data_IF_920453228508
#
_entry.id   IF_920453228508
#
_cell.length_a   1.000
_cell.length_b   1.000
_cell.length_c   1.000
_cell.angle_alpha   90.00
_cell.angle_beta   90.00
_cell.angle_gamma   90.00
#
_symmetry.space_group_name_H-M   'P 1'
#
loop_
_entity.id
_entity.type
_entity.pdbx_description
1 polymer ?
#
# COMPACT_ATOMS: atom_id res chain seq x y z
N UNK A 1 -30.97 -8.93 2.91
CA UNK A 1 -29.35 -9.68 3.22
C UNK A 1 -28.53 -8.69 2.42
N UNK A 2 -27.67 -7.97 2.85
CA UNK A 2 -26.77 -7.36 3.20
C UNK A 2 -25.65 -7.88 2.60
N UNK A 3 -24.63 -7.85 1.10
CA UNK A 3 -23.50 -8.76 0.89
C UNK A 3 -22.85 -7.20 0.01
N UNK A 4 -21.67 -7.46 0.11
CA UNK A 4 -20.56 -6.11 0.21
C UNK A 4 -19.47 -6.08 -1.07
N UNK A 5 -19.31 -5.07 -1.39
CA UNK A 5 -18.39 -4.64 -2.87
C UNK A 5 -16.66 -4.33 -2.78
N UNK A 6 -16.08 -4.25 -3.33
CA UNK A 6 -14.65 -3.61 -3.58
C UNK A 6 -14.77 -2.67 -4.51
N UNK A 7 -13.71 -1.47 -4.54
CA UNK A 7 -12.71 -1.52 -4.74
C UNK A 7 -11.86 -0.56 -3.59
N UNK A 8 -11.05 -0.69 -2.84
CA UNK A 8 -9.79 -0.18 -2.21
C UNK A 8 -9.08 0.33 -2.71
N UNK A 9 -8.94 1.64 -3.17
CA UNK A 9 -8.24 2.73 -3.91
C UNK A 9 -6.44 1.91 -3.09
N UNK A 10 -5.30 2.06 -4.04
CA UNK A 10 -4.21 1.41 -3.82
C UNK A 10 -3.79 1.74 -2.35
N UNK A 11 -4.14 2.55 -2.26
CA UNK A 11 -3.61 3.49 -0.95
C UNK A 11 -4.56 2.57 0.67
N UNK A 12 -5.73 2.29 0.38
CA UNK A 12 -6.35 1.41 1.57
C UNK A 12 -5.77 -0.23 0.75
N UNK A 13 -5.34 -0.51 0.51
CA UNK A 13 -5.12 -2.08 0.23
C UNK A 13 -3.50 -2.37 1.25
N UNK A 14 -2.97 -1.09 1.18
CA UNK A 14 -1.55 -0.83 2.05
C UNK A 14 -2.17 -0.60 2.93
N UNK A 15 -2.87 -0.16 4.01
CA UNK A 15 -3.21 -0.32 5.28
C UNK A 15 -3.79 -1.82 5.57
N UNK A 16 -4.42 -2.93 5.04
CA UNK A 16 -5.26 -4.23 4.91
C UNK A 16 -3.82 -5.14 4.95
N UNK A 17 -2.71 -4.67 4.65
CA UNK A 17 -1.45 -5.74 4.29
C UNK A 17 -0.62 -5.82 5.43
N UNK A 18 -1.55 -6.17 6.88
CA UNK A 18 -0.72 -6.94 8.26
C UNK A 18 -1.67 -7.75 8.82
N UNK A 19 -0.90 -9.00 9.07
CA UNK A 19 -1.61 -10.25 9.26
C UNK A 19 -2.56 -11.20 9.38
N UNK A 20 -1.93 -12.62 9.36
CA UNK A 20 -3.08 -13.18 9.53
C UNK A 20 -2.32 -14.53 10.23
N UNK A 21 -2.74 -15.44 11.74
CA UNK A 21 -2.03 -16.03 12.36
C UNK A 21 -2.89 -17.20 11.41
N UNK A 22 -2.39 -18.83 11.53
CA UNK A 22 -3.30 -19.81 10.72
C UNK A 22 -3.59 -20.61 12.44
N UNK A 23 -4.87 -20.46 12.94
CA UNK A 23 -5.38 -20.92 13.93
C UNK A 23 -5.53 -22.35 13.26
N UNK A 24 -4.57 -23.78 13.65
CA UNK A 24 -4.87 -25.18 13.38
C UNK A 24 -3.38 -25.95 13.39
N UNK A 25 -2.84 -26.46 14.24
CA UNK A 25 -2.14 -27.43 14.76
C UNK A 25 -1.91 -27.29 15.84
N UNK A 26 -2.32 -28.98 16.18
CA UNK A 26 -2.22 -29.79 17.59
C UNK A 26 -0.85 -29.33 17.70
N UNK A 27 -1.27 -28.88 19.41
CA UNK A 27 -0.02 -29.08 20.31
C UNK A 27 0.86 -30.52 20.30
N UNK A 28 1.52 -31.48 19.59
CA UNK A 28 2.67 -32.04 20.15
C UNK A 28 3.54 -31.21 21.24
N UNK A 29 4.01 -31.76 22.38
CA UNK A 29 4.57 -31.29 23.41
C UNK A 29 6.26 -31.89 22.93
N UNK A 30 6.88 -30.75 22.37
CA UNK A 30 8.14 -30.62 22.86
C UNK A 30 8.47 -31.30 23.86
N UNK A 31 9.79 -32.33 23.98
CA UNK A 31 10.09 -31.97 25.59
C UNK A 31 11.20 -31.01 25.54
N UNK A 32 11.46 -30.43 27.71
CA UNK A 32 12.06 -29.38 27.62
C UNK A 32 13.56 -29.00 27.30
N UNK A 33 13.39 -28.43 26.54
CA UNK A 33 14.84 -27.92 25.89
C UNK A 33 15.61 -27.17 27.32
N UNK A 34 16.68 -27.55 27.53
CA UNK A 34 17.91 -26.49 28.11
C UNK A 34 17.65 -24.76 28.00
N UNK A 35 17.21 -24.38 29.16
CA UNK A 35 17.20 -22.85 29.26
C UNK A 35 18.71 -22.17 29.36
N UNK A 36 19.34 -22.44 28.88
CA UNK A 36 21.09 -22.61 29.09
C UNK A 36 21.22 -21.65 27.88
N UNK A 37 21.01 -21.68 26.83
CA UNK A 37 21.24 -20.96 25.40
C UNK A 37 20.39 -20.08 24.96
N UNK A 38 20.27 -19.20 25.92
CA UNK A 38 19.49 -17.68 25.27
C UNK A 38 20.81 -17.28 24.87
N UNK A 39 21.51 -16.42 23.79
CA UNK A 39 22.00 -15.94 23.22
C UNK A 39 22.70 -14.48 23.78
N UNK A 40 23.33 -13.90 23.62
CA UNK A 40 23.69 -12.72 24.66
C UNK A 40 22.72 -11.44 24.47
N UNK A 41 22.63 -11.41 23.01
CA UNK A 41 21.49 -10.31 22.82
C UNK A 41 20.14 -10.40 23.05
N UNK A 42 19.97 -11.54 23.53
CA UNK A 42 18.22 -11.89 23.95
C UNK A 42 18.19 -11.60 25.61
N UNK A 43 19.16 -11.77 26.31
CA UNK A 43 19.05 -11.21 27.30
C UNK A 43 19.59 -9.73 27.90
N UNK A 44 20.48 -8.97 26.62
CA UNK A 44 20.58 -7.83 26.71
C UNK A 44 19.47 -6.94 26.46
N UNK A 45 18.16 -7.52 25.69
CA UNK A 45 16.94 -6.84 25.56
C UNK A 45 15.83 -7.06 26.27
N UNK A 46 16.01 -7.98 26.83
CA UNK A 46 15.05 -8.21 28.41
C UNK A 46 14.96 -7.14 29.65
N UNK A 47 16.59 -6.58 29.60
CA UNK A 47 17.04 -6.04 30.78
C UNK A 47 16.69 -4.09 30.27
N UNK A 48 16.02 -3.75 29.04
CA UNK A 48 16.44 -2.07 28.35
C UNK A 48 15.04 -1.50 29.41
N UNK A 49 15.60 -0.69 29.60
CA UNK A 49 14.39 0.59 29.97
C UNK A 49 13.57 1.11 28.68
N UNK A 50 12.29 1.36 28.78
CA UNK A 50 11.58 2.24 28.07
C UNK A 50 12.36 3.19 26.73
N UNK A 51 13.04 3.82 27.98
CA UNK A 51 13.72 4.84 27.59
C UNK A 51 15.10 4.40 26.54
N UNK A 52 15.72 3.80 26.88
CA UNK A 52 16.51 3.01 25.88
C UNK A 52 16.08 2.24 24.73
N UNK A 53 14.68 1.57 24.78
CA UNK A 53 14.29 1.09 23.92
C UNK A 53 13.77 1.85 22.72
N UNK A 54 13.23 3.33 22.88
CA UNK A 54 12.96 4.57 22.36
C UNK A 54 13.94 5.24 21.83
N UNK A 55 15.40 5.15 22.14
CA UNK A 55 16.31 5.87 22.23
C UNK A 55 17.43 5.38 21.29
N UNK A 56 18.40 6.22 19.93
CA UNK A 56 19.56 5.71 19.66
C UNK A 56 20.49 5.98 20.48
N UNK A 57 20.94 5.03 20.79
CA UNK A 57 22.25 5.21 21.63
C UNK A 57 23.71 6.11 21.07
N UNK A 58 23.73 5.87 19.55
CA UNK A 58 24.60 7.29 18.88
C UNK A 58 24.34 8.63 18.89
N UNK A 59 22.87 9.05 18.90
CA UNK A 59 22.60 10.10 18.83
C UNK A 59 21.70 10.71 19.90
N UNK A 60 21.32 10.07 20.90
CA UNK A 60 20.63 10.18 21.90
C UNK A 60 19.12 10.34 21.32
N UNK A 61 18.69 10.65 20.03
CA UNK A 61 17.86 11.29 20.02
C UNK A 61 16.23 9.81 19.43
N UNK A 62 15.25 10.33 19.76
CA UNK A 62 13.89 9.34 19.33
C UNK A 62 13.90 8.41 18.10
N UNK A 63 13.98 6.92 19.01
CA UNK A 63 14.56 6.03 17.70
C UNK A 63 13.65 5.15 18.49
N UNK A 64 12.72 4.37 17.60
CA UNK A 64 12.21 3.07 17.02
C UNK A 64 12.28 2.11 16.82
N UNK A 65 13.94 1.76 16.83
CA UNK A 65 14.56 0.45 15.94
C UNK A 65 14.74 -0.27 16.53
N UNK A 66 15.02 -0.16 18.04
CA UNK A 66 15.04 -0.83 19.07
C UNK A 66 13.71 -2.09 19.58
N UNK A 67 13.10 -1.11 20.21
CA UNK A 67 11.49 -1.63 19.92
C UNK A 67 11.02 -2.44 19.04
N UNK A 68 11.19 -1.64 17.11
CA UNK A 68 10.28 -2.57 16.68
C UNK A 68 11.00 -3.80 16.03
N UNK A 69 12.52 -4.07 16.76
CA UNK A 69 12.94 -4.72 16.17
C UNK A 69 13.12 -6.22 16.92
N UNK A 70 13.61 -5.97 18.37
CA UNK A 70 13.14 -6.89 19.51
C UNK A 70 12.05 -7.09 20.24
N UNK A 71 10.93 -6.18 19.94
CA UNK A 71 9.71 -6.42 20.68
C UNK A 71 9.02 -7.40 20.21
N UNK A 72 8.17 -8.46 21.60
CA UNK A 72 7.75 -9.60 21.51
C UNK A 72 6.37 -9.87 21.43
N UNK A 73 6.30 -9.64 20.53
CA UNK A 73 4.21 -9.43 20.44
C UNK A 73 3.88 -8.50 19.49
N UNK A 74 2.16 -7.88 19.29
CA UNK A 74 1.83 -6.79 18.82
C UNK A 74 1.88 -5.55 19.40
N UNK A 75 2.60 -4.91 18.06
CA UNK A 75 2.69 -3.31 18.13
C UNK A 75 1.73 -2.66 17.73
N UNK A 76 1.11 -1.51 18.80
CA UNK A 76 -0.34 -1.09 18.43
C UNK A 76 0.17 0.11 17.57
N UNK A 77 -0.13 -0.17 16.18
CA UNK A 77 -0.03 1.54 15.55
C UNK A 77 -0.83 2.06 15.19
N UNK A 78 -1.35 3.27 15.54
CA UNK A 78 -2.35 3.97 14.95
C UNK A 78 -2.51 4.25 13.65
N UNK A 79 -3.56 4.13 13.35
CA UNK A 79 -3.71 4.55 12.00
C UNK A 79 -4.75 6.15 11.69
N UNK A 80 -4.48 7.20 11.07
CA UNK A 80 -4.89 8.28 11.13
C UNK A 80 -5.59 8.30 9.17
N UNK A 81 -6.79 8.37 9.23
CA UNK A 81 -7.20 8.23 7.83
C UNK A 81 -7.57 10.13 7.57
N UNK A 82 -6.68 9.94 5.85
CA UNK A 82 -7.06 11.46 6.23
C UNK A 82 -7.88 11.57 4.35
N UNK A 83 -7.55 10.71 3.74
CA UNK A 83 -7.93 10.60 2.23
C UNK A 83 -9.30 11.10 1.94
N UNK A 84 -9.57 12.05 1.34
CA UNK A 84 -10.71 12.47 1.31
C UNK A 84 -11.32 12.09 0.13
N UNK A 85 -11.95 10.68 -0.12
CA UNK A 85 -13.09 10.16 -0.72
C UNK A 85 -13.32 9.36 0.77
N UNK A 86 -12.84 8.90 1.20
CA UNK A 86 -13.62 8.76 2.88
C UNK A 86 -13.73 9.74 4.40
N UNK A 87 -13.33 10.43 4.06
CA UNK A 87 -13.07 11.67 4.86
C UNK A 87 -12.31 11.40 5.90
N UNK A 88 -12.24 11.98 7.31
CA UNK A 88 -11.23 11.70 8.78
C UNK A 88 -11.48 10.66 9.18
N UNK A 89 -10.63 10.17 9.57
CA UNK A 89 -10.58 8.90 10.49
C UNK A 89 -9.52 8.11 11.09
N UNK A 90 -10.03 7.41 12.02
CA UNK A 90 -8.89 6.97 12.76
C UNK A 90 -9.40 5.41 12.80
N UNK A 91 -7.90 4.79 13.35
CA UNK A 91 -8.06 2.89 13.87
C UNK A 91 -7.31 2.85 14.57
N UNK A 92 -6.48 1.61 14.42
CA UNK A 92 -5.43 0.64 15.13
C UNK A 92 -5.55 -0.53 13.88
N UNK A 93 -3.97 -0.65 13.97
CA UNK A 93 -3.18 -1.65 13.32
C UNK A 93 -2.62 -2.22 14.32
N UNK A 94 -2.54 -3.71 14.70
CA UNK A 94 -1.73 -4.43 15.72
C UNK A 94 -0.74 -4.95 14.90
N UNK A 95 0.79 -4.85 14.72
CA UNK A 95 2.15 -5.27 13.97
C UNK A 95 2.79 -5.77 14.12
N UNK A 96 3.06 -7.13 14.29
CA UNK A 96 4.17 -7.81 14.48
C UNK A 96 5.29 -8.10 13.77
N UNK A 97 6.52 -7.52 13.59
CA UNK A 97 7.66 -7.71 13.29
C UNK A 97 8.66 -8.74 13.36
N UNK A 98 8.99 -9.87 12.83
CA UNK A 98 9.52 -10.61 12.69
C UNK A 98 10.99 -11.03 11.74
N UNK A 99 11.98 -11.48 12.18
CA UNK A 99 13.31 -11.23 12.17
C UNK A 99 13.73 -12.90 12.09
N UNK A 100 13.63 -14.34 11.41
CA UNK A 100 14.05 -15.30 11.97
C UNK A 100 15.66 -15.29 12.54
N UNK A 101 15.77 -15.89 13.59
CA UNK A 101 17.63 -16.15 13.76
C UNK A 101 18.10 -16.49 12.47
N UNK A 102 19.26 -15.67 12.56
CA UNK A 102 20.08 -16.47 11.27
C UNK A 102 19.95 -15.74 9.97
N UNK A 103 18.93 -14.85 9.76
CA UNK A 103 18.33 -14.43 8.52
C UNK A 103 19.38 -12.81 8.55
N UNK A 104 19.68 -12.79 7.25
CA UNK A 104 20.86 -11.55 7.04
C UNK A 104 19.48 -10.33 7.45
N UNK A 105 19.81 -9.08 7.66
CA UNK A 105 19.23 -7.99 7.51
C UNK A 105 20.07 -6.89 6.04
N UNK A 106 20.60 -7.73 5.67
CA UNK A 106 21.05 -6.80 4.28
C UNK A 106 21.73 -7.89 3.23
N UNK A 107 21.51 -7.49 2.24
CA UNK A 107 21.99 -8.23 1.28
C UNK A 107 23.20 -7.25 0.04
N UNK A 108 23.98 -7.50 -0.29
CA UNK A 108 24.75 -7.09 -1.77
C UNK A 108 24.31 -7.94 -2.70
N UNK A 109 23.75 -6.96 -3.73
CA UNK A 109 23.29 -6.66 -5.11
C UNK A 109 24.29 -7.06 -5.75
N UNK A 110 23.84 -7.64 -7.26
CA UNK A 110 24.64 -7.88 -8.42
C UNK A 110 25.37 -6.92 -8.76
N UNK A 111 25.21 -5.15 -8.39
CA UNK A 111 25.71 -4.16 -8.82
C UNK A 111 27.05 -3.66 -7.50
N UNK A 112 26.41 -4.50 -6.15
CA UNK A 112 27.82 -4.67 -5.03
C UNK A 112 27.17 -3.47 -4.05
N UNK A 113 26.19 -2.62 -4.27
CA UNK A 113 24.90 -2.06 -3.56
C UNK A 113 24.83 -2.56 -2.14
N UNK A 114 24.44 -2.28 -1.24
CA UNK A 114 24.35 -3.01 0.51
C UNK A 114 22.64 -2.51 -0.02
N UNK A 115 22.08 -3.30 0.17
CA UNK A 115 20.53 -3.46 0.38
C UNK A 115 19.84 -3.83 1.65
N UNK A 116 19.09 -2.90 2.25
CA UNK A 116 17.84 -3.94 3.39
C UNK A 116 17.27 -4.45 2.93
N UNK A 117 17.16 -5.43 4.11
CA UNK A 117 16.48 -6.42 3.55
C UNK A 117 15.00 -6.25 4.75
N UNK A 118 13.54 -6.63 4.27
CA UNK A 118 12.68 -6.32 4.93
C UNK A 118 12.31 -7.26 6.12
N UNK A 119 11.98 -7.18 7.36
CA UNK A 119 11.48 -8.24 7.99
C UNK A 119 10.05 -8.95 7.45
N UNK A 120 9.63 -9.87 8.19
CA UNK A 120 8.30 -10.24 8.07
C UNK A 120 7.40 -9.82 8.80
N UNK A 121 6.61 -9.33 8.40
CA UNK A 121 5.53 -8.22 9.09
C UNK A 121 4.01 -9.33 9.14
N UNK A 122 3.31 -9.20 10.13
CA UNK A 122 1.99 -9.63 9.90
C UNK A 122 1.75 -8.63 10.62
N UNK A 123 0.02 -8.48 10.90
CA UNK A 123 -0.72 -7.55 11.43
C UNK A 123 -2.47 -7.72 10.97
N UNK A 124 -2.75 -6.98 12.24
CA UNK A 124 -4.73 -6.58 11.45
C UNK A 124 -4.80 -5.58 12.07
N UNK A 125 -5.79 -4.61 11.41
CA UNK A 125 -6.30 -3.60 11.64
C UNK A 125 -7.93 -3.68 11.69
N UNK A 126 -8.47 -2.30 11.99
CA UNK A 126 -9.98 -2.17 11.95
C UNK A 126 -9.53 -0.62 11.79
N UNK A 127 -10.25 -0.03 11.50
CA UNK A 127 -10.81 1.57 11.31
C UNK A 127 -12.20 1.69 10.81
N UNK A 128 -12.34 3.37 11.27
CA UNK A 128 -13.65 4.42 11.07
C UNK A 128 -13.58 5.62 10.82
N UNK A 129 -13.84 5.97 9.82
CA UNK A 129 -14.28 7.28 9.38
C UNK A 129 -15.34 7.96 9.71
N UNK A 130 -15.53 9.50 9.82
CA UNK A 130 -16.88 10.32 10.01
C UNK A 130 -17.54 10.62 9.01
N UNK A 131 -17.46 10.15 8.00
CA UNK A 131 -19.06 9.75 6.26
C UNK A 131 -19.02 8.55 6.81
N UNK A 132 -18.69 7.42 7.90
CA UNK A 132 -19.36 6.03 8.12
C UNK A 132 -18.51 5.13 7.58
N UNK A 133 -17.30 5.53 6.67
CA UNK A 133 -16.92 3.88 5.95
C UNK A 133 -15.88 3.31 7.09
N UNK A 134 -15.79 1.94 7.02
CA UNK A 134 -15.34 1.43 8.07
C UNK A 134 -14.47 0.16 7.58
N UNK A 135 -13.43 -0.79 7.90
CA UNK A 135 -12.80 -1.94 7.91
C UNK A 135 -11.84 -2.51 8.53
N UNK A 136 -11.77 -3.74 8.41
CA UNK A 136 -10.93 -4.42 9.35
C UNK A 136 -10.49 -5.10 8.22
N UNK A 137 -9.19 -6.15 8.41
CA UNK A 137 -8.67 -7.11 8.04
C UNK A 137 -7.56 -7.60 8.60
N UNK A 138 -6.66 -7.97 7.65
CA UNK A 138 -5.41 -9.10 8.47
C UNK A 138 -4.52 -8.96 6.91
N UNK A 139 -3.44 -9.42 7.26
CA UNK A 139 -2.05 -9.50 6.11
C UNK A 139 -1.00 -10.07 6.65
N UNK A 140 0.13 -10.43 6.03
CA UNK A 140 1.24 -10.98 6.01
C UNK A 140 2.30 -10.21 4.49
N UNK A 141 3.22 -9.96 4.74
CA UNK A 141 4.40 -9.57 3.80
C UNK A 141 5.85 -10.70 4.26
N UNK A 142 6.27 -11.58 3.85
CA UNK A 142 7.17 -12.59 4.37
C UNK A 142 8.24 -12.41 3.10
N UNK A 143 9.46 -12.97 3.56
CA UNK A 143 10.65 -12.79 3.15
C UNK A 143 10.99 -13.95 3.27
N UNK A 144 11.38 -14.90 2.35
CA UNK A 144 11.77 -16.01 2.91
C UNK A 144 13.41 -16.30 1.62
N UNK A 145 14.09 -17.17 2.17
CA UNK A 145 15.73 -17.65 1.65
C UNK A 145 16.40 -16.43 0.78
N UNK A 146 16.70 -15.57 2.07
CA UNK A 146 17.74 -14.25 1.67
C UNK A 146 16.56 -13.36 0.50
N UNK A 147 15.48 -13.45 0.85
CA UNK A 147 14.88 -12.34 -0.27
C UNK A 147 14.79 -13.38 -1.86
N UNK A 148 14.72 -15.09 -1.46
CA UNK A 148 14.56 -15.03 -3.32
C UNK A 148 13.06 -15.73 -3.33
N UNK A 149 11.90 -15.73 -2.33
CA UNK A 149 11.00 -15.61 -2.42
C UNK A 149 10.15 -14.73 -1.67
N UNK A 150 9.15 -13.43 -2.08
CA UNK A 150 8.00 -12.77 -1.26
C UNK A 150 7.26 -13.73 -0.92
N UNK A 151 6.15 -13.44 -0.08
CA UNK A 151 4.54 -13.27 -0.11
C UNK A 151 3.67 -12.18 0.83
N UNK A 152 3.02 -11.40 -0.10
CA UNK A 152 2.11 -10.77 0.02
C UNK A 152 1.03 -11.30 0.10
N UNK A 153 0.11 -11.42 1.13
CA UNK A 153 -1.32 -11.43 1.46
C UNK A 153 -2.41 -10.89 2.44
N UNK A 154 -3.29 -10.40 2.32
CA UNK A 154 -4.13 -9.85 2.99
C UNK A 154 -5.26 -10.57 2.42
N UNK A 155 -6.55 -10.06 3.44
CA UNK A 155 -7.83 -10.68 3.94
C UNK A 155 -8.53 -9.38 4.68
N UNK A 156 -9.37 -8.66 4.47
CA UNK A 156 -10.31 -8.27 4.70
C UNK A 156 -12.00 -8.04 4.60
N UNK A 157 -12.84 -7.24 5.28
CA UNK A 157 -14.11 -6.82 5.13
C UNK A 157 -14.11 -5.16 5.17
N UNK A 158 -14.98 -4.48 4.30
CA UNK A 158 -14.95 -3.06 4.27
C UNK A 158 -16.57 -2.76 4.17
N UNK A 159 -17.15 -1.27 4.57
CA UNK A 159 -18.47 -0.88 4.14
C UNK A 159 -17.88 0.73 3.73
N UNK A 160 -17.72 1.13 2.78
CA UNK A 160 -17.10 2.35 2.29
C UNK A 160 -18.08 3.22 1.62
N UNK A 161 -18.06 4.60 2.20
CA UNK A 161 -19.30 5.54 1.56
C UNK A 161 -17.78 6.22 0.70
N UNK A 162 -18.57 6.38 -0.81
CA UNK A 162 -17.38 6.49 -1.63
C UNK A 162 -18.53 7.89 -2.69
N UNK A 163 -17.82 8.58 -3.32
CA UNK A 163 -18.68 9.28 -4.61
C UNK A 163 -18.13 8.48 -6.33
N UNK A 164 -18.78 8.13 -6.92
CA UNK A 164 -18.79 7.86 -8.44
C UNK A 164 -18.76 9.61 -9.14
N UNK A 165 -18.22 9.97 -9.72
CA UNK A 165 -18.28 11.70 -10.78
C UNK A 165 -18.39 10.64 -11.62
N UNK A 166 -19.43 11.16 -12.48
CA UNK A 166 -19.95 10.92 -14.22
C UNK A 166 -18.54 12.26 -15.29
N UNK A 167 -17.85 11.65 -16.07
CA UNK A 167 -17.35 12.80 -16.40
C UNK A 167 -17.93 11.50 -17.89
N UNK A 168 -18.20 13.49 -18.77
CA UNK A 168 -18.06 13.50 -20.58
C UNK A 168 -19.30 14.22 -20.83
N UNK A 169 -18.97 14.26 -22.20
CA UNK A 169 -18.76 15.20 -23.00
C UNK A 169 -20.75 15.75 -23.61
N UNK A 170 -21.44 14.49 -23.13
CA UNK A 170 -23.10 14.67 -22.99
C UNK A 170 -23.50 14.67 -21.66
N UNK A 171 -23.07 14.34 -20.59
CA UNK A 171 -23.79 14.53 -19.38
C UNK A 171 -22.90 15.26 -18.51
N UNK A 172 -23.52 16.32 -17.58
CA UNK A 172 -23.02 17.09 -16.92
C UNK A 172 -22.18 16.42 -15.72
N UNK A 173 -21.18 17.20 -15.39
CA UNK A 173 -20.60 16.07 -14.03
C UNK A 173 -21.49 16.17 -13.00
N UNK A 174 -21.71 15.06 -12.61
CA UNK A 174 -22.38 14.33 -11.30
C UNK A 174 -21.89 14.08 -10.22
N UNK A 175 -21.68 13.90 -9.47
CA UNK A 175 -21.62 13.07 -8.07
C UNK A 175 -22.87 12.37 -7.58
N UNK A 176 -22.52 11.13 -7.99
CA UNK A 176 -23.39 10.02 -7.44
C UNK A 176 -22.56 9.21 -6.02
N UNK A 177 -22.83 9.33 -5.25
CA UNK A 177 -23.07 9.11 -3.50
C UNK A 177 -23.35 7.49 -3.74
N UNK A 178 -22.49 6.80 -3.33
CA UNK A 178 -22.84 4.80 -3.50
C UNK A 178 -22.12 4.49 -1.56
N UNK A 179 -22.64 3.57 -1.31
CA UNK A 179 -21.68 2.44 -0.36
C UNK A 179 -21.26 1.26 -1.05
N UNK A 180 -20.41 1.13 -0.57
CA UNK A 180 -19.49 -0.16 -1.52
C UNK A 180 -19.20 -0.97 0.10
N UNK A 181 -20.13 -2.43 -0.03
CA UNK A 181 -19.70 -2.97 1.03
C UNK A 181 -18.93 -4.69 0.78
N UNK A 182 -17.76 -5.14 1.78
CA UNK A 182 -17.20 -6.36 1.33
C UNK A 182 -16.03 -7.24 1.61
N UNK A 183 -15.98 -8.73 1.00
CA UNK A 183 -14.63 -9.22 1.48
C UNK A 183 -14.17 -9.26 0.31
N UNK A 184 -12.66 -8.42 0.43
CA UNK A 184 -11.72 -8.53 -0.47
C UNK A 184 -10.65 -9.70 0.36
N UNK A 185 -9.43 -10.18 -0.67
CA UNK A 185 -8.92 -11.10 -0.13
C UNK A 185 -7.84 -10.70 -1.81
N UNK A 186 -6.27 -11.02 -1.72
CA UNK A 186 -4.72 -10.48 -2.21
C UNK A 186 -4.38 -11.77 -1.54
N UNK A 187 -3.32 -12.77 -2.32
CA UNK A 187 -2.47 -13.45 -2.86
C UNK A 187 -1.59 -13.48 -3.25
N UNK A 188 -0.45 -13.03 -2.99
CA UNK A 188 0.74 -12.78 -4.56
C UNK A 188 2.06 -14.02 -3.85
N UNK A 189 2.56 -14.55 -4.24
CA UNK A 189 3.63 -15.11 -4.38
C UNK A 189 4.97 -14.68 -5.34
N UNK A 190 5.63 -14.32 -5.04
CA UNK A 190 7.10 -13.38 -5.97
C UNK A 190 8.25 -14.83 -5.57
N UNK A 191 8.73 -14.60 -6.96
CA UNK A 191 10.31 -15.52 -6.85
C UNK A 191 11.15 -14.67 -7.34
N UNK A 192 12.36 -14.71 -7.18
CA UNK A 192 13.09 -13.75 -7.61
C UNK A 192 13.98 -14.88 -8.55
N UNK A 193 14.39 -14.19 -9.86
CA UNK A 193 15.30 -14.90 -10.77
C UNK A 193 16.52 -14.65 -10.92
N UNK A 194 17.34 -15.92 -10.41
CA UNK A 194 18.59 -16.10 -10.48
C UNK A 194 19.23 -15.00 -9.07
N UNK A 195 20.30 -14.45 -9.33
CA UNK A 195 20.70 -13.71 -8.23
C UNK A 195 20.37 -12.30 -8.96
N UNK A 196 19.93 -11.96 -9.57
CA UNK A 196 19.31 -10.83 -10.08
C UNK A 196 17.99 -9.76 -9.26
N UNK A 197 17.99 -8.72 -9.32
CA UNK A 197 17.13 -8.12 -8.71
C UNK A 197 15.11 -8.31 -9.53
N UNK A 198 15.36 -8.95 -9.94
CA UNK A 198 14.61 -9.32 -10.95
C UNK A 198 13.17 -10.28 -10.30
N UNK A 199 12.06 -10.52 -10.06
CA UNK A 199 11.01 -11.59 -9.83
C UNK A 199 9.61 -11.90 -10.47
N UNK A 200 9.58 -12.52 -10.23
CA UNK A 200 7.94 -12.98 -11.24
C UNK A 200 6.87 -13.67 -10.24
N UNK A 201 5.77 -12.93 -10.06
CA UNK A 201 4.94 -13.13 -9.32
C UNK A 201 3.54 -13.66 -10.07
N UNK A 202 3.06 -14.53 -9.14
CA UNK A 202 1.77 -14.99 -9.73
C UNK A 202 1.01 -14.29 -7.94
N UNK A 203 -0.17 -13.62 -8.64
CA UNK A 203 -1.50 -13.30 -7.76
C UNK A 203 -2.36 -14.18 -7.96
N UNK A 204 -3.28 -14.03 -6.88
CA UNK A 204 -4.78 -14.47 -7.16
C UNK A 204 -5.76 -13.48 -5.89
N UNK A 205 -6.78 -12.69 -6.97
CA UNK A 205 -7.50 -11.34 -5.94
C UNK A 205 -8.77 -12.10 -6.13
N UNK A 206 -9.27 -11.86 -5.01
CA UNK A 206 -11.00 -12.50 -4.84
C UNK A 206 -11.64 -10.86 -4.24
N UNK A 207 -12.90 -10.96 -4.61
CA UNK A 207 -13.73 -9.74 -4.12
C UNK A 207 -15.31 -10.19 -4.35
N UNK A 208 -15.92 -9.60 -3.12
CA UNK A 208 -17.17 -10.46 -2.81
C UNK A 208 -18.11 -9.06 -2.78
N UNK A 209 -18.86 -8.55 -3.49
CA UNK A 209 -18.92 -7.08 -3.60
C UNK A 209 -20.49 -6.99 -3.93
N UNK A 210 -21.00 -5.55 -3.42
CA UNK A 210 -22.71 -5.30 -2.91
C UNK A 210 -22.24 -3.79 -3.38
N UNK A 211 -23.22 -2.94 -4.36
CA UNK A 211 -23.31 -1.60 -3.86
C UNK A 211 -24.52 -1.30 -4.07
N UNK A 212 -24.37 0.00 -3.03
CA UNK A 212 -25.90 0.56 -2.77
C UNK A 212 -26.10 1.92 -3.08
N UNK A 213 -26.62 2.98 -3.67
CA UNK A 213 -26.96 4.03 -3.73
C UNK A 213 -27.86 4.85 -2.77
N UNK A 214 -27.45 6.13 -2.84
CA UNK A 214 -28.09 7.43 -1.72
C UNK A 214 -29.69 7.66 -2.09
N UNK A 215 -29.64 7.23 -3.99
CA UNK A 215 -31.21 7.63 -4.43
C UNK A 215 -31.77 6.44 -5.36
N UNK A 216 -32.68 6.18 -5.37
CA UNK A 216 -33.22 5.58 -6.28
C UNK A 216 -32.93 5.50 -7.79
N UNK A 217 -32.75 6.97 -8.36
CA UNK A 217 -32.55 7.32 -9.50
C UNK A 217 -31.04 7.14 -9.52
N UNK A 218 -30.60 7.00 -8.80
CA UNK A 218 -29.09 7.10 -8.78
C UNK A 218 -28.92 5.39 -9.25
N UNK A 219 -29.48 4.99 -8.91
CA UNK A 219 -29.14 3.29 -8.65
C UNK A 219 -30.36 2.90 -10.32
N UNK A 220 -30.62 3.41 -10.73
CA UNK A 220 -31.50 3.35 -12.48
C UNK A 220 -30.21 3.65 -13.43
N UNK A 221 -29.53 3.92 -13.38
CA UNK A 221 -27.70 4.71 -14.00
C UNK A 221 -27.29 3.47 -14.00
N UNK A 222 -27.16 2.19 -13.47
CA UNK A 222 -26.15 1.01 -13.14
C UNK A 222 -27.23 -0.12 -13.72
N UNK A 223 -26.46 -1.72 -14.13
CA UNK A 223 -27.32 -2.51 -14.01
C UNK A 223 -27.66 -3.40 -13.02
N UNK A 224 -28.16 -3.87 -12.13
CA UNK A 224 -28.51 -5.23 -11.20
C UNK A 224 -27.30 -5.64 -11.08
N UNK A 225 -26.07 -6.23 -12.47
CA UNK A 225 -25.34 -7.03 -12.69
C UNK A 225 -24.12 -6.38 -11.72
N UNK A 226 -24.30 -4.93 -11.66
CA UNK A 226 -23.13 -3.91 -11.45
C UNK A 226 -23.17 -3.71 -9.84
N UNK A 227 -24.39 -4.53 -9.04
CA UNK A 227 -24.72 -3.88 -7.79
C UNK A 227 -23.98 -5.21 -6.71
N UNK A 228 -24.19 -6.13 -7.42
CA UNK A 228 -23.73 -7.67 -5.96
C UNK A 228 -22.90 -8.55 -7.54
N UNK A 229 -21.26 -8.18 -7.42
CA UNK A 229 -20.40 -8.87 -8.29
C UNK A 229 -19.97 -9.36 -7.74
N UNK A 230 -19.42 -10.73 -7.50
CA UNK A 230 -17.86 -11.61 -7.12
C UNK A 230 -16.91 -11.46 -8.02
N UNK A 231 -15.62 -10.83 -8.00
CA UNK A 231 -14.48 -10.70 -9.09
C UNK A 231 -13.65 -11.74 -8.50
N UNK A 232 -12.89 -12.48 -9.51
CA UNK A 232 -12.00 -13.59 -8.76
C UNK A 232 -11.08 -14.09 -10.05
N UNK A 233 -9.55 -13.56 -9.76
CA UNK A 233 -8.76 -12.83 -10.82
C UNK A 233 -7.32 -13.80 -10.43
N UNK A 234 -7.09 -14.69 -11.25
CA UNK A 234 -5.10 -14.93 -11.44
C UNK A 234 -4.37 -13.47 -12.10
N UNK A 235 -3.25 -13.10 -11.71
CA UNK A 235 -2.22 -12.47 -11.71
C UNK A 235 -0.92 -12.71 -12.73
N UNK A 236 -0.33 -12.13 -13.41
CA UNK A 236 1.05 -12.11 -13.43
C UNK A 236 1.61 -11.32 -13.35
N UNK A 237 2.86 -11.26 -12.26
CA UNK A 237 3.75 -10.22 -12.14
C UNK A 237 5.30 -9.68 -12.75
N UNK A 238 5.71 -8.98 -13.25
CA UNK A 238 7.22 -8.83 -13.40
C UNK A 238 7.82 -7.42 -12.18
N UNK A 239 8.51 -7.48 -11.62
CA UNK A 239 9.23 -6.70 -10.29
C UNK A 239 10.92 -6.77 -10.49
N UNK A 240 10.75 -5.20 -11.31
CA UNK A 240 13.06 -5.31 -10.50
C UNK A 240 13.12 -4.53 -9.84
N UNK A 241 14.01 -4.70 -8.41
CA UNK A 241 13.38 -3.39 -7.28
C UNK A 241 15.07 -3.77 -7.22
N UNK A 242 15.50 -2.65 -7.42
CA UNK A 242 17.38 -2.06 -7.07
C UNK A 242 17.21 -1.24 -5.88
N UNK A 243 16.30 -1.05 -5.20
CA UNK A 243 16.06 0.26 -4.12
C UNK A 243 17.22 -0.06 -2.82
N UNK A 244 17.89 0.69 -2.58
CA UNK A 244 18.66 0.80 -1.10
C UNK A 244 17.67 0.35 0.02
N UNK A 245 16.85 0.29 0.13
CA UNK A 245 15.56 0.93 1.31
C UNK A 245 14.25 0.55 0.94
N UNK A 246 13.57 -0.47 1.30
CA UNK A 246 12.12 -0.62 0.87
C UNK A 246 11.08 -0.31 1.71
N UNK A 247 11.23 0.90 2.45
CA UNK A 247 10.76 1.52 3.19
C UNK A 247 10.81 3.20 2.99
N UNK A 248 11.86 3.75 2.71
CA UNK A 248 11.91 5.34 2.77
C UNK A 248 13.54 4.81 1.68
N UNK A 249 13.45 4.53 0.30
CA UNK A 249 14.52 4.66 -0.66
C UNK A 249 15.65 6.22 -0.71
N UNK A 250 16.46 5.97 -0.95
CA UNK A 250 17.44 7.13 -1.41
C UNK A 250 18.04 6.88 -2.41
N UNK A 251 17.96 5.70 -3.08
CA UNK A 251 19.10 5.09 -4.89
C UNK A 251 17.89 3.87 -5.00
N UNK A 252 18.04 4.08 -6.43
CA UNK A 252 17.47 2.66 -7.18
C UNK A 252 16.18 2.99 -7.81
N UNK A 253 15.77 1.97 -8.09
CA UNK A 253 14.74 1.76 -8.93
C UNK A 253 13.76 0.48 -8.46
N UNK A 254 12.56 0.94 -8.53
CA UNK A 254 11.69 -0.32 -8.58
C UNK A 254 9.93 -0.19 -9.56
N UNK A 255 10.23 -0.95 -10.51
CA UNK A 255 9.33 -1.04 -11.95
C UNK A 255 8.55 -2.34 -11.79
N UNK A 256 7.40 -2.31 -11.89
CA UNK A 256 6.62 -3.50 -11.94
C UNK A 256 5.74 -3.48 -13.36
N UNK A 257 5.34 -4.67 -13.77
CA UNK A 257 4.28 -4.63 -14.69
C UNK A 257 3.49 -5.83 -14.55
N UNK A 258 2.29 -5.78 -14.52
CA UNK A 258 1.11 -6.74 -13.79
C UNK A 258 0.21 -6.72 -15.14
N UNK A 259 -0.57 -8.31 -14.98
CA UNK A 259 -1.11 -8.03 -15.41
C UNK A 259 -2.85 -9.22 -14.94
N UNK A 260 -3.78 -8.72 -14.13
CA UNK A 260 -4.95 -9.79 -13.65
C UNK A 260 -5.80 -10.10 -14.52
N UNK A 261 -6.50 -11.44 -14.53
CA UNK A 261 -7.10 -12.08 -15.45
C UNK A 261 -8.28 -12.41 -15.05
N UNK A 262 -9.83 -11.61 -14.72
CA UNK A 262 -10.64 -11.68 -13.81
C UNK A 262 -11.87 -12.98 -14.77
N UNK A 263 -12.31 -13.75 -14.33
CA UNK A 263 -12.66 -15.14 -14.80
C UNK A 263 -13.94 -15.91 -13.72
N UNK A 264 -14.81 -15.79 -14.81
CA UNK A 264 -16.23 -16.92 -14.02
C UNK A 264 -15.73 -18.66 -13.77
N UNK A 265 -14.44 -18.82 -14.66
CA UNK A 265 -13.55 -19.88 -13.81
C UNK A 265 -12.86 -19.92 -12.97
N UNK A 266 -12.67 -18.79 -12.33
CA UNK A 266 -11.80 -19.16 -11.27
C UNK A 266 -12.76 -18.19 -9.96
N UNK A 267 -14.43 -18.55 -9.90
CA UNK A 267 -15.21 -17.93 -9.34
C UNK A 267 -15.89 -16.53 -8.95
N UNK A 268 -15.55 -15.87 -9.96
CA UNK A 268 -16.36 -14.82 -10.46
C UNK A 268 -17.70 -14.74 -10.91
N UNK A 269 -18.09 -13.69 -11.23
CA UNK A 269 -19.14 -13.92 -12.13
C UNK A 269 -19.38 -12.64 -13.39
N UNK A 270 -17.67 -12.39 -13.39
CA UNK A 270 -17.80 -11.33 -14.37
C UNK A 270 -16.42 -11.35 -15.43
N UNK A 271 -16.04 -11.08 -16.24
CA UNK A 271 -14.82 -11.42 -16.80
C UNK A 271 -14.21 -9.88 -17.57
N UNK A 272 -13.19 -9.63 -16.75
CA UNK A 272 -12.88 -8.29 -17.20
C UNK A 272 -10.92 -8.71 -17.09
N UNK A 273 -10.18 -7.56 -17.57
CA UNK A 273 -8.87 -7.11 -17.87
C UNK A 273 -8.36 -6.37 -16.92
N UNK A 274 -7.47 -6.89 -16.09
CA UNK A 274 -6.46 -5.34 -15.69
C UNK A 274 -4.91 -5.42 -15.77
N UNK A 275 -4.42 -4.25 -16.26
CA UNK A 275 -2.71 -3.80 -16.19
C UNK A 275 -2.24 -2.79 -15.62
N UNK A 276 -1.61 -2.94 -14.82
CA UNK A 276 -0.56 -1.93 -14.78
C UNK A 276 0.75 -1.29 -14.53
N UNK A 277 1.55 -0.66 -15.10
CA UNK A 277 2.62 -0.55 -15.13
C UNK A 277 3.42 0.72 -14.40
N UNK A 278 4.44 0.71 -13.25
CA UNK A 278 4.72 1.31 -12.83
C UNK A 278 6.53 1.56 -12.35
N UNK A 279 6.91 2.58 -12.42
CA UNK A 279 8.38 3.09 -12.38
C UNK A 279 8.55 3.52 -11.18
N UNK A 280 9.46 3.92 -9.91
CA UNK A 280 9.68 4.57 -9.16
C UNK A 280 10.97 4.38 -8.86
N UNK A 281 11.84 5.70 -9.38
CA UNK A 281 13.33 6.09 -9.10
C UNK A 281 13.54 7.07 -7.97
N UNK A 282 14.87 6.69 -7.84
CA UNK A 282 15.27 7.25 -6.84
C UNK A 282 16.73 7.78 -6.47
N UNK A 283 17.24 8.97 -7.04
CA UNK A 283 18.09 9.73 -7.71
C UNK A 283 19.30 10.30 -6.28
N UNK A 284 19.88 10.24 -5.71
CA UNK A 284 20.69 10.89 -4.64
C UNK A 284 21.52 11.81 -5.32
N UNK A 285 21.44 12.85 -4.66
CA UNK A 285 22.05 14.25 -4.77
C UNK A 285 23.43 14.58 -3.61
N UNK A 286 24.08 15.73 -4.20
CA UNK A 286 25.32 16.06 -3.24
C UNK A 286 25.70 15.03 -1.84
N UNK A 287 25.77 13.73 -1.96
CA UNK A 287 25.92 12.96 -1.37
C UNK A 287 24.78 12.91 -0.44
N UNK A 288 23.65 11.95 -1.03
CA UNK A 288 21.95 11.87 -0.24
C UNK A 288 22.13 13.45 0.58
N UNK A 289 22.38 14.21 0.44
CA UNK A 289 21.62 15.75 1.13
C UNK A 289 20.05 15.66 0.47
N UNK A 290 20.43 15.32 -0.94
CA UNK A 290 18.84 15.54 -1.35
C UNK A 290 18.97 14.34 -2.49
N UNK A 291 17.52 13.49 -2.25
CA UNK A 291 17.12 12.49 -3.18
C UNK A 291 15.81 13.32 -3.72
N UNK A 292 16.23 13.15 -5.32
CA UNK A 292 14.79 13.08 -6.28
C UNK A 292 14.48 11.63 -6.17
N UNK A 293 13.00 11.72 -6.01
CA UNK A 293 12.24 11.12 -6.46
C UNK A 293 11.12 11.03 -7.44
N UNK A 294 10.86 10.11 -8.69
CA UNK A 294 10.09 10.27 -9.75
C UNK A 294 9.86 9.05 -9.62
N UNK A 295 7.94 8.93 -9.84
CA UNK A 295 6.63 8.21 -10.22
C UNK A 295 6.13 8.47 -11.55
N UNK A 296 6.22 7.21 -12.19
CA UNK A 296 5.05 6.92 -13.48
C UNK A 296 4.61 5.51 -13.05
N UNK A 297 3.18 5.94 -13.65
CA UNK A 297 1.94 5.03 -12.85
C UNK A 297 0.89 4.82 -14.41
N UNK A 298 0.98 3.79 -14.85
CA UNK A 298 -0.07 3.74 -16.09
C UNK A 298 -0.59 2.50 -15.88
N UNK A 299 -2.06 2.53 -15.60
CA UNK A 299 -3.44 1.54 -15.61
C UNK A 299 -4.33 1.59 -16.71
N UNK A 300 -4.44 0.52 -16.99
CA UNK A 300 -5.74 -0.32 -18.45
C UNK A 300 -6.92 -1.15 -17.64
N UNK A 301 -7.65 -0.59 -18.20
CA UNK A 301 -8.90 -1.96 -18.21
C UNK A 301 -9.41 -2.58 -19.43
N UNK A 302 -9.95 -3.55 -19.34
CA UNK A 302 -10.67 -3.74 -20.50
C UNK A 302 -11.77 -5.00 -20.20
N UNK A 303 -12.91 -5.48 -21.20
CA UNK A 303 -13.92 -5.91 -20.84
C UNK A 303 -14.95 -5.62 -20.33
N UNK A 304 -15.63 -6.28 -19.39
CA UNK A 304 -17.07 -6.43 -18.37
C UNK A 304 -16.50 -5.29 -16.91
N UNK A 305 -15.45 -4.01 -16.89
CA UNK A 305 -15.10 -3.78 -16.01
C UNK A 305 -16.31 -3.22 -15.04
N UNK A 306 -16.71 -3.77 -13.66
CA UNK A 306 -17.23 -2.79 -12.80
C UNK A 306 -16.75 -1.76 -13.02
N UNK A 307 -17.90 -0.80 -12.74
CA UNK A 307 -17.29 1.11 -12.26
C UNK A 307 -16.60 1.49 -11.37
N UNK A 308 -16.48 0.03 -10.33
CA UNK A 308 -15.89 0.64 -8.96
C UNK A 308 -14.55 0.02 -9.28
N UNK A 309 -14.34 -0.71 -10.66
CA UNK A 309 -13.00 -1.24 -10.45
C UNK A 309 -12.23 -0.78 -11.84
N UNK A 310 -12.59 0.48 -12.28
CA UNK A 310 -12.17 1.34 -13.10
C UNK A 310 -10.77 2.13 -12.98
N UNK A 311 -9.63 2.05 -13.19
CA UNK A 311 -8.05 2.91 -13.22
C UNK A 311 -8.74 4.24 -13.15
N UNK A 312 -8.19 5.18 -11.76
CA UNK A 312 -8.14 6.24 -11.55
C UNK A 312 -6.75 6.99 -11.18
N UNK A 313 -6.77 8.13 -11.12
CA UNK A 313 -5.49 9.14 -11.06
C UNK A 313 -5.53 8.72 -9.44
N UNK A 314 -4.19 8.26 -9.18
CA UNK A 314 -3.87 7.93 -7.72
C UNK A 314 -2.75 8.51 -7.39
N UNK A 315 -3.08 9.62 -6.79
CA UNK A 315 -2.17 10.67 -6.51
C UNK A 315 -2.13 11.40 -5.07
N UNK A 316 -1.76 11.90 -4.41
CA UNK A 316 -1.60 12.78 -3.29
C UNK A 316 -2.28 14.57 -3.94
N UNK A 317 -3.54 14.47 -3.20
CA UNK A 317 -4.10 15.51 -3.28
C UNK A 317 -5.21 15.56 -4.03
N UNK A 318 -5.57 14.17 -4.92
CA UNK A 318 -6.38 13.94 -5.84
C UNK A 318 -7.23 12.68 -4.63
N UNK A 319 -8.85 13.07 -5.01
CA UNK A 319 -9.69 12.38 -4.11
C UNK A 319 -9.45 11.27 -5.02
N UNK A 320 -9.71 9.83 -4.02
CA UNK A 320 -9.48 8.33 -5.14
C UNK A 320 -10.70 8.18 -5.72
N UNK A 321 -10.91 7.55 -7.10
CA UNK A 321 -11.96 7.79 -8.01
C UNK A 321 -12.75 9.46 -8.43
N UNK A 322 -12.19 10.21 -8.09
CA UNK A 322 -12.32 11.06 -8.54
C UNK A 322 -12.16 12.04 -10.44
N UNK A 323 -11.38 11.06 -10.61
CA UNK A 323 -10.73 11.25 -12.24
C UNK A 323 -10.78 9.59 -12.74
N UNK A 324 -11.67 9.20 -13.38
CA UNK A 324 -11.51 7.50 -13.59
C UNK A 324 -12.25 7.27 -14.57
N UNK A 325 -11.02 6.42 -15.85
CA UNK A 325 -11.63 5.94 -16.74
C UNK A 325 -11.07 4.63 -16.96
N UNK A 326 -11.55 3.56 -17.93
CA UNK A 326 -11.02 2.54 -18.46
C UNK A 326 -9.42 2.45 -18.21
N UNK A 327 -8.54 3.59 -18.91
CA UNK A 327 -7.21 4.11 -18.78
C UNK A 327 -6.64 5.14 -17.60
N UNK A 328 -5.87 4.93 -16.63
CA UNK A 328 -5.28 6.57 -16.04
C UNK A 328 -3.39 6.35 -16.33
N UNK A 329 -3.13 7.43 -16.21
CA UNK A 329 -1.66 7.79 -16.27
C UNK A 329 -1.16 8.74 -15.10
N UNK A 330 -0.13 8.78 -14.23
CA UNK A 330 0.23 9.35 -13.57
C UNK A 330 1.77 9.79 -13.76
N UNK A 331 2.24 11.05 -13.69
CA UNK A 331 3.90 11.33 -13.12
C UNK A 331 3.44 12.14 -11.89
N UNK A 332 4.65 11.63 -11.11
CA UNK A 332 5.17 12.85 -10.02
C UNK A 332 6.48 12.42 -9.76
N UNK A 333 6.51 13.65 -9.36
CA UNK A 333 8.00 13.92 -8.58
C UNK A 333 8.17 14.74 -7.05
N UNK A 334 9.06 14.02 -6.16
CA UNK A 334 9.39 14.41 -5.17
C UNK A 334 11.02 14.55 -5.39
N UNK A 335 11.13 15.74 -4.36
CA UNK A 335 12.72 16.33 -3.51
C UNK A 335 12.58 16.12 -2.04
N UNK A 336 13.38 15.18 -1.70
CA UNK A 336 13.53 15.00 0.06
C UNK A 336 14.69 15.75 0.17
N UNK A 337 14.85 16.79 0.98
CA UNK A 337 16.01 17.36 1.87
C UNK A 337 16.01 16.95 3.12
N UNK A 338 17.39 16.27 3.03
CA UNK A 338 17.71 15.89 4.41
C UNK A 338 18.35 17.18 5.29
N UNK A 339 17.97 17.74 6.25
CA UNK A 339 18.52 18.79 6.98
C UNK A 339 19.76 18.43 7.74
N UNK A 340 19.38 17.24 8.74
CA UNK A 340 20.37 16.71 9.12
C UNK A 340 19.75 15.37 9.36
N UNK A 341 20.57 14.31 10.28
CA UNK A 341 20.67 12.72 10.13
C UNK A 341 19.10 12.64 10.46
N UNK A 342 18.26 12.96 11.21
CA UNK A 342 16.94 12.86 11.66
C UNK A 342 15.76 13.22 10.47
N UNK A 343 16.02 14.51 10.37
CA UNK A 343 14.56 15.73 9.69
C UNK A 343 15.31 15.70 8.07
N UNK A 344 13.84 15.59 7.08
CA UNK A 344 14.00 16.15 6.19
C UNK A 344 12.46 16.33 5.81
N UNK A 345 12.53 17.79 4.81
CA UNK A 345 11.42 18.25 4.42
C UNK A 345 11.19 17.86 2.86
N UNK A 346 10.40 17.73 2.82
CA UNK A 346 10.00 17.54 1.09
C UNK A 346 9.15 18.14 0.50
N UNK A 347 9.46 18.82 -1.14
CA UNK A 347 8.40 19.25 -1.97
C UNK A 347 8.44 17.95 -3.33
N UNK A 348 6.73 17.99 -3.80
CA UNK A 348 6.31 16.91 -4.69
C UNK A 348 5.32 17.90 -5.90
N UNK A 349 5.60 17.64 -6.82
CA UNK A 349 4.73 17.79 -7.71
C UNK A 349 4.18 16.55 -8.54
N UNK A 350 2.74 16.55 -9.13
CA UNK A 350 2.17 15.41 -10.08
C UNK A 350 1.11 15.98 -10.80
N UNK A 351 0.86 15.28 -11.64
CA UNK A 351 0.01 15.60 -12.85
C UNK A 351 -0.56 14.18 -13.32
N UNK A 352 -2.12 13.93 -12.99
CA UNK A 352 -2.44 12.74 -13.74
C UNK A 352 -3.47 12.66 -15.14
N UNK A 353 -4.33 11.90 -15.74
CA UNK A 353 -4.89 12.02 -16.51
C UNK A 353 -6.05 10.95 -16.48
N UNK A 354 -7.19 10.31 -16.56
CA UNK A 354 -7.63 9.03 -16.83
C UNK A 354 -8.79 9.38 -18.42
N UNK A 355 -8.84 8.08 -19.19
CA UNK A 355 -9.58 8.43 -20.32
C UNK A 355 -10.10 7.28 -21.13
N UNK A 356 -11.04 7.28 -21.67
CA UNK A 356 -11.25 5.67 -22.35
C UNK A 356 -12.98 5.87 -22.55
N UNK A 357 -13.68 5.48 -22.00
CA UNK A 357 -15.19 4.85 -21.87
C UNK A 357 -15.85 6.43 -21.87
N UNK A 358 -15.50 7.44 -21.11
CA UNK A 358 -16.24 8.67 -20.78
C UNK A 358 -15.69 9.42 -21.46
N UNK A 359 -14.52 10.16 -21.62
CA UNK A 359 -13.64 11.07 -22.31
C UNK A 359 -12.32 10.60 -23.54
N UNK A 360 -12.08 10.91 -24.15
CA UNK A 360 -11.15 10.63 -24.91
C UNK A 360 -9.69 11.42 -24.39
N UNK A 361 -8.70 11.22 -24.94
CA UNK A 361 -7.44 11.41 -24.15
C UNK A 361 -7.42 12.67 -24.30
N UNK A 362 -7.32 13.90 -25.51
CA UNK A 362 -7.49 15.21 -25.77
C UNK A 362 -8.29 15.88 -25.18
N UNK A 363 -9.38 15.34 -24.64
CA UNK A 363 -10.87 16.10 -23.75
C UNK A 363 -10.50 15.82 -22.57
N UNK A 364 -9.97 14.28 -22.03
CA UNK A 364 -9.85 14.60 -20.81
C UNK A 364 -9.26 15.24 -19.77
N UNK A 365 -9.81 15.72 -18.30
CA UNK A 365 -9.12 16.70 -17.83
C UNK A 365 -7.86 16.42 -16.79
N UNK A 366 -7.24 17.28 -16.70
CA UNK A 366 -6.13 16.79 -16.36
C UNK A 366 -5.81 17.43 -14.96
N UNK A 367 -5.58 16.09 -14.22
CA UNK A 367 -5.41 16.30 -12.15
C UNK A 367 -3.91 17.17 -12.23
N UNK A 368 -3.70 17.75 -11.59
CA UNK A 368 -2.56 18.44 -11.11
C UNK A 368 -2.53 18.72 -9.54
N UNK A 369 -1.83 18.07 -8.88
CA UNK A 369 -1.81 18.48 -7.54
C UNK A 369 -0.14 18.84 -7.08
N UNK A 370 0.56 19.33 -5.85
CA UNK A 370 1.51 19.88 -5.72
C UNK A 370 1.22 19.91 -4.10
N UNK A 371 2.49 19.94 -3.39
CA UNK A 371 2.31 19.95 -2.41
C UNK A 371 4.15 20.06 -1.38
N UNK A 372 4.06 19.81 -0.09
CA UNK A 372 5.31 19.93 0.90
C UNK A 372 5.09 19.36 1.96
N UNK A 373 5.90 18.47 2.42
CA UNK A 373 6.16 17.82 3.75
C UNK A 373 7.35 17.74 4.69
N UNK A 374 7.20 17.43 5.93
CA UNK A 374 8.26 16.94 6.66
C UNK A 374 8.49 15.54 7.17
N UNK A 375 9.88 15.09 7.18
CA UNK A 375 10.12 13.60 7.74
C UNK A 375 10.76 13.57 9.15
N UNK A 376 10.51 12.74 9.60
CA UNK A 376 11.77 12.15 10.99
C UNK A 376 12.16 10.78 10.82
N UNK A 377 13.58 10.68 10.87
CA UNK A 377 13.90 9.22 10.77
C UNK A 377 13.58 8.35 11.72
N UNK A 378 11.96 7.74 12.07
CA UNK A 378 11.45 7.39 13.21
C UNK A 378 12.29 5.67 13.49
N UNK A 379 12.70 4.98 12.90
CA UNK A 379 13.41 3.70 13.15
C UNK A 379 14.62 3.42 11.71
N UNK A 380 16.18 4.45 12.76
CA UNK A 380 17.19 4.29 12.02
C UNK A 380 17.62 3.20 10.91
N UNK A 381 17.82 1.80 12.21
CA UNK A 381 18.14 0.19 11.87
C UNK A 381 17.38 0.23 10.53
N UNK A 382 16.22 0.59 10.28
CA UNK A 382 15.02 0.25 8.86
C UNK A 382 15.47 1.09 8.11
N UNK A 383 15.75 2.65 8.18
CA UNK A 383 15.74 3.69 7.27
C UNK A 383 14.36 4.06 7.42
N UNK A 384 13.42 3.85 8.14
CA UNK A 384 11.85 3.93 8.36
C UNK A 384 11.96 5.85 8.47
N UNK A 385 11.26 6.43 8.24
CA UNK A 385 10.73 8.02 7.99
C UNK A 385 9.18 8.33 8.03
N UNK A 386 8.80 8.87 9.14
CA UNK A 386 7.72 8.92 9.29
C UNK A 386 7.38 11.09 9.17
N UNK A 387 6.49 11.17 9.01
CA UNK A 387 5.94 13.00 8.53
C UNK A 387 4.34 13.16 8.46
N UNK A 388 4.86 14.41 8.15
CA UNK A 388 3.06 14.65 7.16
C UNK A 388 3.84 15.60 5.88
N UNK A 389 2.51 15.27 4.78
CA UNK A 389 2.35 16.19 3.77
C UNK A 389 0.98 16.67 3.87
N UNK A 390 1.56 18.08 3.36
CA UNK A 390 0.00 18.97 2.96
C UNK A 390 0.43 18.66 1.28
N UNK A 391 -0.79 18.18 0.47
CA UNK A 391 -1.26 18.22 -0.59
C UNK A 391 -2.55 19.49 -0.89
N UNK A 392 -2.05 20.22 -2.47
CA UNK A 392 -3.03 20.88 -2.76
C UNK A 392 -3.02 20.22 -4.39
N UNK A 393 -4.48 20.06 -4.35
CA UNK A 393 -5.33 19.58 -5.31
C UNK A 393 -6.03 20.71 -6.53
N UNK A 394 -6.51 19.95 -7.69
CA UNK A 394 -7.71 21.56 -8.08
C UNK A 394 -9.27 21.32 -7.93
N UNK A 395 -9.50 20.39 -6.51
CA UNK A 395 -10.68 20.48 -6.41
C UNK A 395 -10.97 20.38 -4.41
N UNK A 396 -9.48 20.28 -4.37
CA UNK A 396 -9.46 20.20 -2.27
C UNK A 396 -7.90 20.21 -2.15
N UNK A 397 -7.72 20.42 -0.66
CA UNK A 397 -6.59 20.73 0.03
C UNK A 397 -6.71 19.08 1.50
N UNK A 398 -5.75 18.68 1.39
CA UNK A 398 -5.67 17.76 2.63
C UNK A 398 -4.38 17.44 2.80
N UNK A 399 -4.21 17.00 4.13
CA UNK A 399 -2.89 16.58 4.69
C UNK A 399 -3.01 14.92 4.81
N UNK A 400 -1.91 14.50 4.47
CA UNK A 400 -1.69 12.56 4.46
C UNK A 400 -0.40 12.23 5.54
N UNK A 401 -0.48 11.70 6.82
CA UNK A 401 0.57 10.88 7.36
C UNK A 401 1.09 10.43 6.85
N UNK A 402 2.44 10.05 6.42
CA UNK A 402 2.87 9.39 5.56
C UNK A 402 3.90 8.48 7.04
N UNK A 403 4.34 6.94 6.35
CA UNK A 403 5.33 6.23 7.14
C UNK A 403 6.04 5.45 5.81
N UNK A 404 7.28 5.99 5.70
CA UNK A 404 8.08 5.50 4.93
C UNK A 404 7.60 6.07 3.39
N UNK A 405 7.71 5.69 2.32
CA UNK A 405 7.73 6.19 0.79
C UNK A 405 6.18 6.87 0.84
N UNK A 406 6.05 7.34 0.05
CA UNK A 406 4.61 7.99 -0.42
C UNK A 406 4.33 7.01 -1.37
N UNK A 407 5.16 6.18 -2.32
CA UNK A 407 4.46 5.69 -3.24
C UNK A 407 4.91 4.27 -2.97
N UNK A 408 4.18 3.41 -3.02
CA UNK A 408 4.49 1.73 -2.71
C UNK A 408 3.33 0.71 -3.81
#
# INVERSE_FOLDING_TARGET
>A
MSVMPTSLPGRLLACLLLATTPLWGRAQQAPPQDASRATGDERAAAGKNWHELMHDPEDGRFDTSEWLLNHRGFLPVPIIVTEPAIGYGGGVALAFFHRPQGSASTRTTASGETRVLAPNIYGAMAMKTENGSQAYGAGAMLHFAEDRWRYKGAVGDASMNLDFYTSGRRLPVRRIGYEIDGLASLQQVMRRIGENDLFVGLSWIYMDMDVSFDTASDRDFFSDRQLSEKTSGLGLSLEYDTRDNPFTPSSGWNGVIEGNFYRQAFGGDVGFDSYRAHLYGYLPLFGRRLVLGGRADLRAASGGVPFYRLPYVDMRGISAGRYQDERAAVLETELRWNLDARWAVIGFLGAGRAWGRFEDFDQAASAVAKGAGFRYLLARKLGLYAGIDYAWGPDEQTFYIQVGSAWR
#
